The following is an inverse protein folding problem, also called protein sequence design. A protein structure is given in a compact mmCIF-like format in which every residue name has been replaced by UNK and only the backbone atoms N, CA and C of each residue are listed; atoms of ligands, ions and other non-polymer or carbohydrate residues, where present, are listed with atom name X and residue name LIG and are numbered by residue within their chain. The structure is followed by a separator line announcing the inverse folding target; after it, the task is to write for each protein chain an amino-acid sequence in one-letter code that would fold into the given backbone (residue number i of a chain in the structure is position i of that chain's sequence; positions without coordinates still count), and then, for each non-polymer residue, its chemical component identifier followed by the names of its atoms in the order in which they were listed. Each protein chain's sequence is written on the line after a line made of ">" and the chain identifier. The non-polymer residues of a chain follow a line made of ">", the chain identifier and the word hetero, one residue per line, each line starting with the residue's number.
data_IF_041622607859
#
_entry.id   IF_041622607859
#
_cell.length_a   1.000
_cell.length_b   1.000
_cell.length_c   1.000
_cell.angle_alpha   90.00
_cell.angle_beta   90.00
_cell.angle_gamma   90.00
#
_symmetry.space_group_name_H-M   'P 1'
#
loop_
_entity.id
_entity.type
_entity.pdbx_description
1 polymer ?
#
# COMPACT_ATOMS: atom_id res chain seq x y z
N UNK A 1 -56.32 66.99 -28.15
CA UNK A 1 -56.83 66.73 -26.88
C UNK A 1 -55.38 65.66 -26.12
N UNK A 2 -54.94 66.25 -25.49
CA UNK A 2 -54.16 65.85 -24.22
C UNK A 2 -54.09 64.36 -23.70
N UNK A 3 -53.83 63.66 -23.96
CA UNK A 3 -53.21 62.37 -22.47
C UNK A 3 -52.22 61.55 -22.64
N UNK A 4 -50.65 61.83 -22.24
CA UNK A 4 -50.73 61.13 -21.18
C UNK A 4 -49.57 59.86 -21.40
N UNK A 5 -48.84 59.50 -21.42
CA UNK A 5 -47.70 59.44 -20.54
C UNK A 5 -47.55 58.19 -19.50
N UNK A 6 -46.95 57.11 -19.39
CA UNK A 6 -46.19 56.70 -18.24
C UNK A 6 -44.78 55.85 -19.17
N UNK A 7 -44.16 56.27 -18.75
CA UNK A 7 -42.71 55.19 -18.65
C UNK A 7 -42.42 54.91 -17.75
N UNK A 8 -41.63 54.05 -17.32
CA UNK A 8 -41.62 53.25 -16.06
C UNK A 8 -40.95 51.68 -16.37
N UNK A 9 -40.15 51.12 -15.49
CA UNK A 9 -38.67 50.75 -15.83
C UNK A 9 -37.96 49.72 -15.71
N UNK A 10 -37.09 48.98 -16.59
CA UNK A 10 -35.75 48.43 -16.04
C UNK A 10 -36.38 46.67 -15.39
N UNK A 11 -35.92 45.96 -15.97
CA UNK A 11 -35.36 44.49 -15.57
C UNK A 11 -34.13 44.08 -16.49
N UNK A 12 -33.11 44.55 -15.98
CA UNK A 12 -31.70 44.33 -16.04
C UNK A 12 -31.89 42.59 -15.47
N UNK A 13 -32.44 41.36 -16.41
CA UNK A 13 -32.03 40.27 -16.19
C UNK A 13 -30.46 39.47 -16.84
N UNK A 14 -29.72 39.79 -15.94
CA UNK A 14 -28.28 39.20 -16.36
C UNK A 14 -28.15 37.26 -15.49
N UNK A 15 -28.04 36.98 -16.75
CA UNK A 15 -28.03 35.58 -17.22
C UNK A 15 -26.47 35.04 -17.10
N UNK A 16 -26.08 35.24 -15.50
CA UNK A 16 -24.76 34.24 -15.48
C UNK A 16 -24.62 33.05 -16.01
N UNK A 17 -23.77 33.12 -16.99
CA UNK A 17 -23.33 31.51 -17.10
C UNK A 17 -22.69 31.13 -16.20
N UNK A 18 -22.77 30.40 -15.22
CA UNK A 18 -22.03 29.99 -14.68
C UNK A 18 -21.33 28.68 -14.93
N UNK A 19 -20.02 28.63 -14.56
CA UNK A 19 -19.24 27.35 -14.56
C UNK A 19 -19.91 26.06 -13.46
N UNK A 20 -20.13 25.30 -14.64
CA UNK A 20 -20.50 23.93 -14.18
C UNK A 20 -19.09 23.41 -13.16
N UNK A 21 -19.27 23.74 -11.82
CA UNK A 21 -18.57 22.87 -11.36
C UNK A 21 -18.46 21.26 -11.15
N UNK A 22 -17.54 20.75 -11.87
CA UNK A 22 -16.70 19.66 -12.02
C UNK A 22 -16.81 18.96 -10.41
N UNK A 23 -18.22 18.34 -10.39
CA UNK A 23 -18.12 17.43 -9.05
C UNK A 23 -16.97 16.78 -9.13
N UNK A 24 -15.72 17.52 -7.98
CA UNK A 24 -14.46 16.82 -7.82
C UNK A 24 -14.92 15.35 -7.33
N UNK A 25 -14.70 14.39 -7.69
CA UNK A 25 -15.51 12.92 -7.69
C UNK A 25 -14.65 12.82 -6.51
N UNK A 26 -15.36 12.92 -5.44
CA UNK A 26 -14.86 12.12 -3.93
C UNK A 26 -14.08 10.70 -4.20
N UNK A 27 -12.96 10.81 -4.15
CA UNK A 27 -11.59 9.84 -3.72
C UNK A 27 -12.23 9.34 -2.88
N UNK A 28 -13.53 8.25 -3.04
CA UNK A 28 -13.57 7.57 -2.10
C UNK A 28 -12.57 6.91 -1.45
N UNK A 29 -11.27 7.48 -0.56
CA UNK A 29 -10.80 6.52 0.61
C UNK A 29 -11.83 5.51 0.72
N UNK A 30 -11.72 4.68 0.13
CA UNK A 30 -12.87 3.59 0.32
C UNK A 30 -12.44 3.04 2.16
N UNK A 31 -13.46 3.28 2.73
CA UNK A 31 -12.98 2.81 4.27
C UNK A 31 -12.98 1.40 4.02
N UNK A 32 -11.10 0.68 3.09
CA UNK A 32 -11.52 -0.26 3.50
C UNK A 32 -12.20 -0.92 4.89
N UNK A 33 -13.01 -1.66 4.78
CA UNK A 33 -13.62 -1.91 5.58
C UNK A 33 -12.51 -2.73 6.91
N UNK A 34 -12.25 -2.57 7.89
CA UNK A 34 -11.05 -3.80 8.25
C UNK A 34 -10.82 -5.06 8.12
N UNK A 35 -9.91 -5.17 7.01
CA UNK A 35 -9.89 -6.30 6.26
C UNK A 35 -9.50 -7.40 7.20
N UNK A 36 -10.18 -8.68 7.52
CA UNK A 36 -9.66 -9.37 8.98
C UNK A 36 -8.27 -10.32 8.20
N UNK A 37 -7.59 -9.78 8.42
CA UNK A 37 -5.98 -10.69 8.29
C UNK A 37 -5.47 -10.93 9.21
N UNK A 38 -5.14 -12.16 9.38
CA UNK A 38 -4.32 -12.94 10.65
C UNK A 38 -2.77 -13.24 9.62
N UNK A 39 -2.07 -12.91 11.08
CA UNK A 39 -0.74 -12.92 10.18
C UNK A 39 -0.39 -14.18 11.50
N UNK A 40 -0.21 -15.49 10.65
CA UNK A 40 -0.13 -16.36 11.24
C UNK A 40 1.60 -16.93 11.64
N UNK A 41 2.35 -16.19 11.84
CA UNK A 41 4.16 -16.13 12.15
C UNK A 41 5.01 -16.19 10.14
N UNK A 42 6.35 -16.47 11.00
CA UNK A 42 7.15 -16.09 10.06
C UNK A 42 8.32 -17.21 10.20
N UNK A 43 8.61 -18.13 9.79
CA UNK A 43 10.08 -19.08 9.30
C UNK A 43 10.72 -18.49 8.72
N UNK A 44 12.37 -17.82 9.31
CA UNK A 44 13.15 -17.36 8.57
C UNK A 44 14.34 -18.72 8.51
N UNK A 45 14.61 -18.78 6.89
CA UNK A 45 15.92 -19.20 6.53
C UNK A 45 16.86 -19.24 6.14
N UNK A 46 18.19 -19.32 6.63
CA UNK A 46 19.38 -18.32 5.96
C UNK A 46 19.71 -19.38 4.70
N UNK A 47 20.22 -19.15 3.53
CA UNK A 47 20.10 -20.20 2.69
C UNK A 47 21.33 -19.47 2.25
N UNK A 48 21.97 -18.54 2.41
CA UNK A 48 23.46 -18.40 1.91
C UNK A 48 24.00 -17.23 2.96
N UNK A 49 25.08 -16.88 2.92
CA UNK A 49 25.68 -15.19 3.61
C UNK A 49 24.77 -14.18 3.74
N UNK A 50 24.29 -13.93 2.52
CA UNK A 50 23.25 -12.79 2.15
C UNK A 50 22.05 -13.31 1.23
N UNK A 51 21.54 -14.40 1.07
CA UNK A 51 20.73 -14.96 0.63
C UNK A 51 19.79 -15.74 1.96
N UNK A 52 18.22 -15.25 1.99
CA UNK A 52 17.57 -15.66 3.09
C UNK A 52 16.18 -16.10 2.73
N UNK A 53 15.01 -17.00 2.99
CA UNK A 53 13.62 -17.38 2.81
C UNK A 53 13.40 -17.11 3.88
N UNK A 54 12.12 -16.78 3.61
CA UNK A 54 10.66 -16.22 4.25
C UNK A 54 9.72 -17.13 3.66
N UNK A 55 9.68 -18.27 5.04
CA UNK A 55 7.35 -18.82 4.97
C UNK A 55 7.00 -17.68 5.66
N UNK A 56 6.38 -17.52 5.43
CA UNK A 56 4.92 -16.51 6.11
C UNK A 56 3.73 -17.25 5.69
N UNK A 57 2.75 -17.46 6.78
CA UNK A 57 1.43 -17.83 6.65
C UNK A 57 0.28 -16.77 6.86
N UNK A 58 -0.72 -16.70 6.68
CA UNK A 58 -1.93 -15.82 6.76
C UNK A 58 -2.82 -16.24 6.53
N UNK A 59 -4.04 -15.72 7.60
CA UNK A 59 -5.33 -16.17 6.95
C UNK A 59 -6.61 -14.99 7.28
N UNK A 60 -7.81 -15.61 7.55
CA UNK A 60 -8.80 -14.52 7.00
C UNK A 60 -9.00 -13.91 5.50
N UNK A 61 -9.21 -12.78 5.69
CA UNK A 61 -9.49 -12.04 4.53
C UNK A 61 -8.05 -12.49 3.39
N UNK A 62 -6.76 -12.52 4.30
CA UNK A 62 -5.66 -12.59 3.17
C UNK A 62 -5.74 -12.95 1.32
N UNK A 63 -5.31 -11.96 1.28
CA UNK A 63 -4.79 -11.96 -0.43
C UNK A 63 -3.37 -11.96 -0.79
N UNK A 64 -3.05 -12.01 -1.70
CA UNK A 64 -1.54 -12.75 -2.65
C UNK A 64 -1.14 -11.32 -2.35
N UNK A 65 -1.33 -9.91 -2.12
CA UNK A 65 -0.61 -8.71 -2.04
C UNK A 65 -0.56 -8.85 -0.38
N UNK A 66 -1.36 -8.81 0.84
CA UNK A 66 -0.87 -9.38 2.00
C UNK A 66 0.42 -10.54 2.34
N UNK A 67 0.22 -11.32 1.99
CA UNK A 67 1.40 -12.25 1.91
C UNK A 67 2.94 -11.58 1.04
N UNK A 68 3.08 -10.68 0.12
CA UNK A 68 3.60 -10.47 -0.35
C UNK A 68 4.67 -8.85 0.41
N UNK A 69 3.34 -8.21 0.90
CA UNK A 69 3.89 -7.32 2.19
C UNK A 69 4.23 -8.02 3.56
N UNK A 70 3.58 -8.88 4.03
CA UNK A 70 4.25 -9.23 5.37
C UNK A 70 5.28 -10.16 5.11
N UNK A 71 5.55 -10.79 3.66
CA UNK A 71 7.07 -11.26 3.01
C UNK A 71 8.20 -10.32 3.38
N UNK A 72 7.59 -9.00 2.80
CA UNK A 72 8.70 -7.72 2.89
C UNK A 72 9.02 -7.86 4.02
N UNK A 73 8.09 -7.17 4.53
CA UNK A 73 8.47 -6.35 6.24
C UNK A 73 8.99 -7.54 7.02
N UNK A 74 8.94 -8.78 7.25
CA UNK A 74 9.89 -9.78 7.39
C UNK A 74 11.43 -9.62 7.02
N UNK A 75 11.91 -9.39 5.45
CA UNK A 75 12.99 -9.50 4.87
C UNK A 75 13.36 -7.98 5.49
N UNK A 76 12.64 -7.04 5.44
CA UNK A 76 13.43 -5.62 6.37
C UNK A 76 13.67 -5.85 7.61
N UNK A 77 13.20 -6.22 8.11
CA UNK A 77 13.49 -6.06 9.75
C UNK A 77 14.80 -7.38 9.75
N UNK A 78 14.45 -8.45 9.45
CA UNK A 78 16.07 -8.94 9.35
C UNK A 78 16.85 -8.67 8.41
N UNK A 79 16.84 -8.14 7.99
CA UNK A 79 17.95 -7.06 7.30
C UNK A 79 18.84 -6.24 8.44
N UNK A 80 17.76 -5.15 8.94
CA UNK A 80 18.56 -4.34 9.87
C UNK A 80 19.00 -5.58 11.10
N UNK A 81 18.35 -6.88 11.57
CA UNK A 81 18.74 -7.36 12.64
C UNK A 81 19.89 -7.52 11.89
N UNK A 82 20.20 -7.74 11.00
CA UNK A 82 21.48 -8.75 10.06
C UNK A 82 22.97 -7.12 10.38
N UNK A 83 22.82 -5.97 10.95
CA UNK A 83 23.57 -4.89 10.46
C UNK A 83 23.73 -4.28 8.95
N UNK A 84 22.34 -4.67 8.08
CA UNK A 84 22.58 -4.48 6.48
C UNK A 84 21.24 -3.11 6.62
N UNK A 85 21.33 -2.24 5.88
CA UNK A 85 20.34 -1.12 5.21
C UNK A 85 19.54 -1.46 4.01
N UNK A 86 19.20 -2.36 3.60
CA UNK A 86 19.29 -3.29 2.18
C UNK A 86 18.44 -4.20 2.15
N UNK A 87 17.37 -4.43 1.36
CA UNK A 87 16.90 -6.20 0.87
C UNK A 87 16.68 -5.95 -0.41
N UNK A 88 16.72 -7.25 -1.36
CA UNK A 88 16.13 -6.94 -2.45
C UNK A 88 15.37 -8.66 -3.13
N UNK A 89 14.20 -8.20 -3.65
CA UNK A 89 13.28 -9.19 -3.70
C UNK A 89 13.79 -10.20 -4.98
N UNK A 90 13.93 -11.54 -4.89
CA UNK A 90 14.13 -12.38 -5.66
C UNK A 90 13.09 -13.12 -6.23
N UNK A 91 12.31 -13.69 -5.01
CA UNK A 91 10.89 -14.37 -5.68
C UNK A 91 9.75 -14.16 -4.52
N UNK A 92 8.93 -14.59 -4.86
CA UNK A 92 7.62 -15.13 -3.69
C UNK A 92 6.72 -15.57 -4.54
N UNK A 93 6.90 -17.29 -4.35
CA UNK A 93 5.37 -18.17 -4.54
C UNK A 93 4.51 -18.12 -3.20
N UNK A 94 3.21 -17.73 -4.29
CA UNK A 94 1.90 -18.24 -2.74
C UNK A 94 0.94 -19.27 -3.46
N UNK A 95 0.71 -19.89 -2.09
CA UNK A 95 0.07 -21.19 -2.06
C UNK A 95 -1.41 -21.02 -1.58
N UNK A 96 -2.32 -21.70 -1.35
CA UNK A 96 -3.34 -21.80 -0.94
C UNK A 96 -3.67 -22.80 0.14
N UNK A 97 -3.20 -23.11 1.20
CA UNK A 97 -3.90 -24.18 2.09
C UNK A 97 -4.96 -24.06 2.93
N UNK A 98 -6.13 -24.95 2.77
CA UNK A 98 -7.02 -24.95 3.35
C UNK A 98 -7.76 -22.95 3.38
N UNK A 99 -7.73 -22.85 4.54
CA UNK A 99 -8.05 -21.48 5.01
C UNK A 99 -7.16 -20.23 4.87
N UNK A 100 -5.65 -20.53 4.81
CA UNK A 100 -4.71 -20.15 5.09
C UNK A 100 -3.81 -19.60 3.46
N UNK A 101 -2.94 -19.05 3.33
CA UNK A 101 -2.06 -18.53 2.39
C UNK A 101 -1.28 -18.75 2.59
N UNK A 102 0.30 -19.41 2.55
CA UNK A 102 1.47 -19.35 2.33
C UNK A 102 2.21 -18.52 1.55
N UNK A 103 3.26 -17.92 1.97
CA UNK A 103 4.32 -17.13 1.11
C UNK A 103 5.90 -18.35 0.99
N UNK A 104 5.87 -18.38 -0.15
CA UNK A 104 7.66 -18.60 0.15
C UNK A 104 8.62 -17.41 -0.81
N UNK A 105 8.93 -16.50 0.02
CA UNK A 105 9.94 -15.74 -0.67
C UNK A 105 11.44 -15.63 -0.19
N UNK A 106 12.17 -15.10 -1.12
CA UNK A 106 13.69 -15.33 -1.18
C UNK A 106 14.19 -13.80 -1.39
N UNK A 107 15.11 -13.42 -0.69
CA UNK A 107 15.46 -12.19 -0.69
C UNK A 107 17.25 -12.08 -0.35
N UNK A 108 17.58 -10.96 -1.08
CA UNK A 108 19.52 -11.02 -0.80
C UNK A 108 19.22 -9.79 -0.01
N UNK A 109 19.76 -9.56 1.06
CA UNK A 109 20.26 -8.67 2.14
C UNK A 109 21.59 -8.02 1.87
N UNK A 110 21.80 -6.52 2.05
CA UNK A 110 23.01 -5.79 1.89
C UNK A 110 23.57 -4.40 2.22
N UNK A 111 24.80 -4.46 3.16
CA UNK A 111 25.14 -3.26 3.40
C UNK A 111 24.84 -1.65 2.73
N UNK A 112 24.61 -1.96 1.62
CA UNK A 112 24.74 -1.09 0.29
C UNK A 112 23.34 -1.54 -0.79
N UNK A 113 23.21 -0.32 -1.67
CA UNK A 113 22.22 -0.31 -2.69
C UNK A 113 22.35 -1.64 -3.56
N UNK A 114 21.74 -2.69 -3.72
CA UNK A 114 21.75 -3.33 -4.14
C UNK A 114 21.29 -3.32 -5.59
N UNK A 115 22.39 -3.89 -6.76
CA UNK A 115 21.88 -3.79 -7.95
C UNK A 115 20.23 -4.51 -8.67
N UNK A 116 20.30 -3.46 -9.10
CA UNK A 116 18.55 -4.06 -10.05
C UNK A 116 17.31 -3.57 -9.08
N UNK A 117 16.34 -4.29 -10.34
CA UNK A 117 14.74 -3.56 -9.40
C UNK A 117 14.55 -4.49 -8.68
N UNK A 118 13.42 -3.88 -7.16
CA UNK A 118 12.82 -4.32 -6.31
C UNK A 118 13.71 -4.01 -5.15
N UNK A 119 14.22 -2.91 -5.22
CA UNK A 119 15.57 -2.87 -3.90
C UNK A 119 14.09 -2.66 -2.75
N UNK A 120 14.87 -2.85 -1.56
CA UNK A 120 14.42 -2.34 -0.19
C UNK A 120 14.69 -1.57 0.64
N UNK A 121 14.66 -0.46 1.21
CA UNK A 121 15.34 0.49 2.22
C UNK A 121 14.59 0.08 3.29
N UNK A 122 15.75 -0.80 3.97
CA UNK A 122 15.26 -1.70 5.48
C UNK A 122 14.75 -0.66 6.37
N UNK A 123 15.12 0.40 6.57
CA UNK A 123 14.74 1.12 7.32
C UNK A 123 13.31 2.06 7.36
N UNK A 124 13.18 2.54 5.90
CA UNK A 124 11.75 3.13 5.16
C UNK A 124 10.89 1.37 5.63
N UNK A 125 11.12 0.42 5.11
CA UNK A 125 9.75 -0.59 4.94
C UNK A 125 9.57 -1.06 6.40
N UNK A 126 10.54 -0.97 7.12
CA UNK A 126 10.01 -1.52 8.38
C UNK A 126 9.76 -0.03 9.13
N UNK A 127 9.54 0.72 8.89
CA UNK A 127 8.63 1.91 9.42
C UNK A 127 7.46 1.70 9.06
N UNK A 128 7.00 1.80 7.52
CA UNK A 128 5.93 1.18 6.59
C UNK A 128 5.27 0.24 7.64
N UNK A 129 5.84 -1.29 7.48
CA UNK A 129 4.99 -2.29 8.56
C UNK A 129 4.47 -1.74 9.09
N UNK A 130 5.30 -1.09 10.40
CA UNK A 130 4.96 -0.43 11.58
C UNK A 130 3.39 0.08 11.56
N UNK A 131 3.53 1.12 10.95
CA UNK A 131 2.03 2.17 10.58
C UNK A 131 0.93 1.63 9.81
N UNK A 132 1.48 0.77 9.11
CA UNK A 132 0.37 -0.35 8.76
C UNK A 132 0.15 -1.25 9.62
N UNK A 133 0.58 -1.52 10.60
CA UNK A 133 0.41 -2.97 11.55
C UNK A 133 0.61 -4.07 11.01
N UNK A 134 1.15 -3.85 10.25
CA UNK A 134 2.05 -5.44 9.52
C UNK A 134 3.72 -5.84 10.73
N UNK A 135 3.30 -7.21 10.97
CA UNK A 135 4.43 -7.74 12.20
C UNK A 135 5.64 -8.16 11.33
N UNK A 136 6.37 -8.23 12.22
CA UNK A 136 8.14 -8.28 11.45
C UNK A 136 8.31 -9.93 12.47
N UNK A 137 9.56 -9.68 12.12
CA UNK A 137 10.28 -11.19 12.71
C UNK A 137 10.73 -10.54 14.44
#
# INVERSE_FOLDING_TARGET
>A
MHKAIRISPLALAALVMGCEMQDEGAVSRDAEGMRNVSYNGIDTRLLDNDLVQFHVTLGGEATRADVSAYAECAAAQYALIRGYGFARHVRTTVEKQNETLRGDAVYTVSPALPDGLKTIDAEVVVQNCSENGIPTV
#
